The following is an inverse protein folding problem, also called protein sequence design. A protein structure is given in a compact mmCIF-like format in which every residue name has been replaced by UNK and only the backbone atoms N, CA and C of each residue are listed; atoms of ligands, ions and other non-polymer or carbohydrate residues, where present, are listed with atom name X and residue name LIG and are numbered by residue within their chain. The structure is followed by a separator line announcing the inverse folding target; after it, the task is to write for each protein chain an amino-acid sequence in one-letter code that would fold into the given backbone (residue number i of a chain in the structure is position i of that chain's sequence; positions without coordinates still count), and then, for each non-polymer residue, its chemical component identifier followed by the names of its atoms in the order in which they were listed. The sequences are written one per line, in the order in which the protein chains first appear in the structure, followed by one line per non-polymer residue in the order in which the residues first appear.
data_IF_838168362303
#
_entry.id   IF_838168362303
#
_cell.length_a   1.000
_cell.length_b   1.000
_cell.length_c   1.000
_cell.angle_alpha   90.00
_cell.angle_beta   90.00
_cell.angle_gamma   90.00
#
_symmetry.space_group_name_H-M   'P 1'
#
loop_
_entity.id
_entity.type
_entity.pdbx_description
1 polymer ?
#
# COMPACT_ATOMS: atom_id res chain seq x y z
N UNK A 1 -22.04 -9.33 -6.47
CA UNK A 1 -20.98 -9.41 -5.43
C UNK A 1 -21.21 -9.76 -4.35
N UNK A 2 -19.75 -10.38 -3.89
CA UNK A 2 -19.24 -11.32 -2.78
C UNK A 2 -19.09 -10.13 -2.00
N UNK A 3 -19.94 -9.91 -0.63
CA UNK A 3 -20.00 -9.02 0.23
C UNK A 3 -18.39 -9.38 0.99
N UNK A 4 -18.12 -8.08 0.69
CA UNK A 4 -16.36 -8.42 1.15
C UNK A 4 -16.81 -8.20 2.82
N UNK A 5 -16.03 -9.14 3.44
CA UNK A 5 -15.84 -9.70 4.81
C UNK A 5 -14.64 -9.13 5.68
N UNK A 6 -14.07 -8.32 6.34
CA UNK A 6 -12.56 -7.59 6.80
C UNK A 6 -12.19 -8.79 7.28
N UNK A 7 -12.87 -9.89 7.75
CA UNK A 7 -12.66 -10.84 8.98
C UNK A 7 -11.55 -12.15 8.26
N UNK A 8 -12.82 -11.92 7.22
CA UNK A 8 -12.17 -13.39 6.84
C UNK A 8 -11.17 -13.42 5.59
N UNK A 9 -11.20 -11.72 4.82
CA UNK A 9 -10.22 -11.74 4.25
C UNK A 9 -8.64 -11.37 5.43
N UNK A 10 -8.65 -10.79 6.48
CA UNK A 10 -7.62 -11.14 7.21
C UNK A 10 -7.47 -12.05 7.69
N UNK A 11 -7.69 -13.08 7.81
CA UNK A 11 -7.45 -14.54 7.96
C UNK A 11 -6.99 -15.24 6.64
N UNK A 12 -7.74 -14.59 6.04
CA UNK A 12 -6.97 -15.49 4.03
C UNK A 12 -5.77 -14.83 3.55
N UNK A 13 -5.37 -13.87 4.08
CA UNK A 13 -4.07 -13.66 3.91
C UNK A 13 -2.76 -13.80 4.18
N UNK A 14 -3.00 -14.35 5.83
CA UNK A 14 -2.20 -15.45 6.61
C UNK A 14 -1.53 -16.44 5.74
N UNK A 15 -2.50 -16.91 4.99
CA UNK A 15 -2.17 -17.98 3.95
C UNK A 15 -1.65 -17.61 2.50
N UNK A 16 -0.64 -16.81 2.19
CA UNK A 16 -0.46 -15.99 0.74
C UNK A 16 -0.03 -17.04 -0.39
N UNK A 17 -0.42 -18.40 0.26
CA UNK A 17 -0.53 -19.25 -0.85
C UNK A 17 -1.39 -19.45 -1.60
N UNK A 18 -2.75 -19.70 -0.80
CA UNK A 18 -3.79 -19.95 -0.71
C UNK A 18 -4.53 -19.15 -1.42
N UNK A 19 -4.37 -17.67 -0.73
CA UNK A 19 -5.01 -16.51 -1.11
C UNK A 19 -5.19 -16.32 -3.07
N UNK A 20 -6.55 -16.47 -3.26
CA UNK A 20 -7.14 -16.29 -4.63
C UNK A 20 -7.57 -14.97 -4.65
N UNK A 21 -6.61 -13.90 -5.96
CA UNK A 21 -7.90 -12.79 -6.12
C UNK A 21 -8.34 -13.72 -7.80
N UNK A 22 -9.70 -13.27 -7.62
CA UNK A 22 -10.36 -13.04 -9.19
C UNK A 22 -9.85 -12.38 -10.18
N UNK A 23 -9.31 -11.28 -10.21
CA UNK A 23 -8.57 -10.59 -11.50
C UNK A 23 -7.33 -10.42 -10.97
N UNK A 24 -6.25 -11.47 -10.63
CA UNK A 24 -4.94 -11.37 -10.51
C UNK A 24 -4.06 -10.93 -11.57
N UNK A 25 -3.11 -9.86 -11.35
CA UNK A 25 -1.78 -9.61 -12.20
C UNK A 25 -0.95 -10.49 -12.18
N UNK A 26 0.14 -11.15 -12.51
CA UNK A 26 1.30 -11.54 -12.75
C UNK A 26 2.26 -10.56 -12.85
N UNK A 27 2.91 -9.86 -11.90
CA UNK A 27 3.71 -9.35 -11.91
C UNK A 27 4.73 -9.88 -12.55
N UNK A 28 5.44 -10.89 -11.95
CA UNK A 28 6.92 -11.31 -12.25
C UNK A 28 6.84 -11.63 -13.78
N UNK A 29 5.54 -11.50 -14.56
CA UNK A 29 5.77 -12.00 -16.20
C UNK A 29 5.76 -10.35 -16.74
N UNK A 30 5.62 -9.38 -15.87
CA UNK A 30 4.90 -8.07 -16.25
C UNK A 30 6.22 -7.00 -16.39
N UNK A 31 6.25 -6.34 -17.35
CA UNK A 31 7.39 -5.55 -17.53
C UNK A 31 7.33 -3.97 -16.77
N UNK A 32 8.32 -3.54 -16.40
CA UNK A 32 8.47 -2.45 -15.13
C UNK A 32 7.25 -1.07 -15.61
N UNK A 33 7.10 -0.80 -16.87
CA UNK A 33 6.28 0.36 -17.19
C UNK A 33 4.67 -0.29 -17.22
N UNK A 34 4.84 -1.83 -17.74
CA UNK A 34 2.92 -2.45 -17.63
C UNK A 34 3.09 -2.24 -16.30
N UNK A 35 3.56 -2.20 -14.72
CA UNK A 35 3.68 -2.52 -13.91
C UNK A 35 2.93 -0.84 -12.92
N UNK A 36 3.64 -0.27 -13.44
CA UNK A 36 3.51 1.27 -13.41
C UNK A 36 2.25 1.58 -13.66
N UNK A 37 2.02 1.41 -14.82
CA UNK A 37 0.61 1.66 -15.88
C UNK A 37 -0.45 0.84 -15.11
N UNK A 38 -0.61 -0.01 -14.72
CA UNK A 38 -1.17 -0.77 -13.79
C UNK A 38 -1.89 -0.44 -12.91
N UNK A 39 -0.44 0.17 -11.89
CA UNK A 39 -0.67 1.19 -10.38
C UNK A 39 -1.45 2.69 -11.16
N UNK A 40 -1.23 3.54 -11.88
CA UNK A 40 -1.94 4.54 -12.84
C UNK A 40 -2.85 4.14 -12.47
N UNK A 41 -3.83 3.31 -13.45
CA UNK A 41 -5.24 2.86 -13.55
C UNK A 41 -5.66 2.83 -11.85
N UNK A 42 -5.73 2.31 -11.69
CA UNK A 42 -5.83 2.08 -10.04
C UNK A 42 -6.05 3.51 -9.47
N UNK A 43 -4.94 3.78 -9.38
CA UNK A 43 -4.72 5.39 -8.44
C UNK A 43 -5.62 6.71 -9.37
N UNK A 44 -5.67 6.45 -10.36
CA UNK A 44 -6.26 7.42 -11.42
C UNK A 44 -8.20 6.90 -10.71
N UNK A 45 -8.73 6.05 -10.93
CA UNK A 45 -10.24 5.46 -10.39
C UNK A 45 -10.28 6.04 -8.81
N UNK A 46 -9.51 5.74 -7.81
CA UNK A 46 -9.29 6.20 -6.45
C UNK A 46 -9.08 7.39 -6.39
N UNK A 47 -8.46 8.40 -7.26
CA UNK A 47 -8.54 9.74 -7.11
C UNK A 47 -9.71 10.43 -7.51
N UNK A 48 -10.11 10.33 -8.49
CA UNK A 48 -11.66 10.47 -9.00
C UNK A 48 -12.95 10.18 -8.06
N UNK A 49 -12.81 8.56 -7.61
CA UNK A 49 -13.25 8.62 -6.30
C UNK A 49 -13.01 7.73 -5.37
N UNK A 50 -12.86 7.99 -4.00
CA UNK A 50 -12.61 7.16 -3.17
C UNK A 50 -13.43 5.99 -2.72
N UNK A 51 -14.57 5.69 -3.42
CA UNK A 51 -15.54 4.84 -2.81
C UNK A 51 -15.04 3.76 -4.56
N UNK A 52 -14.06 4.38 -5.49
CA UNK A 52 -13.76 3.08 -6.75
C UNK A 52 -13.01 1.97 -6.22
N UNK A 53 -12.72 2.31 -4.95
CA UNK A 53 -11.91 0.92 -4.07
C UNK A 53 -12.90 -0.16 -4.36
N UNK A 54 -14.50 0.08 -3.80
CA UNK A 54 -15.27 -1.42 -3.85
C UNK A 54 -15.54 -1.58 -5.51
N UNK A 55 -15.18 -1.21 -6.20
CA UNK A 55 -15.40 -1.81 -7.93
C UNK A 55 -14.13 -3.18 -7.38
N UNK A 56 -14.44 -4.33 -7.89
CA UNK A 56 -13.55 -5.38 -7.46
C UNK A 56 -12.16 -5.21 -8.63
N UNK A 57 -12.43 -4.97 -9.57
CA UNK A 57 -11.11 -4.72 -10.74
C UNK A 57 -10.67 -3.99 -10.10
N UNK A 58 -11.01 -2.41 -9.69
CA UNK A 58 -9.15 -1.89 -8.84
C UNK A 58 -8.90 -2.83 -7.33
N UNK A 59 -9.88 -3.16 -6.30
CA UNK A 59 -9.65 -3.82 -5.46
C UNK A 59 -8.68 -4.42 -6.21
N UNK A 60 -8.63 -5.33 -6.78
CA UNK A 60 -7.97 -6.86 -7.27
C UNK A 60 -6.38 -6.49 -8.08
N UNK A 61 -6.33 -5.49 -8.39
CA UNK A 61 -5.20 -4.32 -8.57
C UNK A 61 -4.49 -4.26 -7.60
N UNK A 62 -4.78 -3.29 -6.68
CA UNK A 62 -4.13 -2.90 -5.06
C UNK A 62 -3.67 -4.43 -4.46
N UNK A 63 -4.69 -5.36 -4.71
CA UNK A 63 -4.80 -7.01 -3.94
C UNK A 63 -2.97 -7.64 -4.51
N UNK A 64 -2.96 -7.55 -5.88
CA UNK A 64 -2.10 -8.39 -6.99
C UNK A 64 -0.73 -7.35 -6.57
N UNK A 65 -0.71 -6.29 -6.71
CA UNK A 65 0.57 -5.60 -6.27
C UNK A 65 1.35 -5.70 -4.55
N UNK A 66 0.13 -6.09 -3.78
CA UNK A 66 0.42 -6.68 -2.53
C UNK A 66 0.89 -7.83 -2.45
N UNK A 67 0.43 -8.40 -2.96
CA UNK A 67 0.82 -10.61 -3.03
C UNK A 67 1.99 -10.44 -3.70
N UNK A 68 2.13 -9.57 -4.56
CA UNK A 68 3.68 -9.54 -5.26
C UNK A 68 4.34 -8.34 -4.67
N UNK A 69 4.55 -8.33 -3.84
CA UNK A 69 5.54 -6.54 -3.29
C UNK A 69 6.87 -7.30 -3.55
N UNK A 70 7.28 -8.30 -3.20
CA UNK A 70 8.71 -8.50 -3.24
C UNK A 70 9.55 -8.06 -4.91
N UNK A 71 8.82 -8.02 -5.56
CA UNK A 71 9.02 -7.50 -7.12
C UNK A 71 8.97 -6.49 -7.10
N UNK A 72 8.48 -5.63 -6.82
CA UNK A 72 7.61 -3.83 -6.72
C UNK A 72 8.76 -3.12 -6.63
N UNK A 73 9.34 -2.24 -7.45
CA UNK A 73 10.63 -1.40 -7.32
C UNK A 73 10.02 -0.26 -6.27
N UNK A 74 11.23 0.30 -5.23
CA UNK A 74 10.72 1.34 -4.46
C UNK A 74 9.89 2.44 -4.77
N UNK A 75 10.12 3.24 -5.78
CA UNK A 75 9.33 4.23 -5.95
C UNK A 75 7.56 3.49 -6.41
N UNK A 76 7.38 2.54 -7.20
CA UNK A 76 6.15 2.02 -6.98
C UNK A 76 5.48 1.38 -5.55
N UNK A 77 6.22 1.45 -4.59
CA UNK A 77 6.59 1.00 -3.20
C UNK A 77 5.31 2.16 -2.18
N UNK A 78 6.00 3.39 -3.22
CA UNK A 78 5.97 4.69 -2.20
C UNK A 78 4.71 4.99 -3.00
N UNK A 79 4.29 5.09 -4.18
CA UNK A 79 3.00 5.54 -4.71
C UNK A 79 1.94 4.53 -4.67
N UNK A 80 2.11 3.47 -4.22
CA UNK A 80 1.08 2.64 -3.65
C UNK A 80 0.69 2.80 -2.52
N UNK A 81 1.35 2.87 -1.18
CA UNK A 81 1.23 3.77 -0.18
C UNK A 81 0.51 5.02 -0.14
N UNK A 82 1.30 5.75 -0.97
CA UNK A 82 0.29 7.23 -1.54
C UNK A 82 -1.14 7.16 -1.57
N UNK A 83 -1.26 6.19 -2.64
CA UNK A 83 -2.81 6.16 -3.17
C UNK A 83 -3.58 5.60 -2.16
N UNK A 84 -3.16 4.58 -1.10
CA UNK A 84 -4.07 3.96 -0.13
C UNK A 84 -4.27 4.68 0.49
N UNK A 85 -3.45 5.40 1.13
CA UNK A 85 -3.29 6.45 2.30
C UNK A 85 -4.60 7.97 1.83
N UNK A 86 -4.39 8.25 0.57
CA UNK A 86 -4.43 9.34 0.16
C UNK A 86 -6.23 9.33 -0.08
N UNK A 87 -6.15 7.64 -0.93
CA UNK A 87 -8.09 7.48 -1.03
C UNK A 87 -8.55 7.07 0.61
N UNK A 88 -8.14 6.58 1.46
CA UNK A 88 -8.42 6.26 3.00
C UNK A 88 -8.63 7.27 3.07
N UNK A 89 -8.08 8.44 3.44
CA UNK A 89 -8.32 9.85 3.96
C UNK A 89 -9.49 10.41 3.46
N UNK A 90 -9.62 10.21 1.91
CA UNK A 90 -10.76 10.95 1.89
C UNK A 90 -11.42 9.97 1.89
N UNK A 91 -12.01 9.03 1.96
CA UNK A 91 -12.74 8.67 2.52
C UNK A 91 -13.44 8.41 3.70
N UNK A 92 -12.23 8.86 4.95
CA UNK A 92 -12.44 8.98 5.97
C UNK A 92 -13.21 10.55 6.82
N UNK A 93 -12.66 11.44 5.79
CA UNK A 93 -13.40 12.52 5.96
C UNK A 93 -14.52 13.02 5.33
N UNK A 94 -15.04 12.09 4.16
CA UNK A 94 -16.26 11.87 3.47
C UNK A 94 -17.43 11.70 4.62
N UNK A 95 -17.09 10.19 5.28
CA UNK A 95 -17.78 9.46 6.12
C UNK A 95 -17.50 10.24 7.38
N UNK A 96 -16.90 11.09 8.12
CA UNK A 96 -16.91 11.49 9.24
C UNK A 96 -18.09 12.60 9.14
N UNK A 97 -17.92 13.73 7.49
CA UNK A 97 -18.89 14.65 7.13
C UNK A 97 -20.42 14.17 7.08
N UNK A 98 -20.57 13.06 6.35
CA UNK A 98 -21.51 12.64 6.10
C UNK A 98 -22.71 11.45 6.92
N UNK A 99 -21.38 11.12 8.38
CA UNK A 99 -22.28 10.76 9.20
C UNK A 99 -23.14 11.31 10.53
N UNK A 100 -22.90 13.02 10.58
CA UNK A 100 -24.01 13.94 11.04
C UNK A 100 -25.01 14.89 10.19
N UNK A 101 -24.48 14.66 8.87
CA UNK A 101 -25.15 15.14 7.54
C UNK A 101 -26.60 14.31 6.90
N UNK A 102 -26.00 13.42 6.50
CA UNK A 102 -26.58 12.52 5.48
C UNK A 102 -27.80 11.40 6.56
N UNK A 103 -28.38 10.91 5.72
CA UNK A 103 -29.41 10.01 6.34
C UNK A 103 -28.33 8.31 6.66
N UNK A 104 -28.91 7.43 6.96
CA UNK A 104 -28.47 5.91 7.70
C UNK A 104 -27.97 5.03 6.27
N UNK A 105 -28.63 5.81 5.36
CA UNK A 105 -28.43 4.29 3.96
C UNK A 105 -27.00 5.05 3.15
N UNK A 106 -27.10 6.59 3.30
CA UNK A 106 -25.64 6.85 2.87
C UNK A 106 -24.81 6.50 3.48
N UNK A 107 -24.78 7.23 4.91
CA UNK A 107 -23.55 6.91 5.90
C UNK A 107 -23.17 5.77 6.33
N UNK A 108 -23.85 4.52 5.90
CA UNK A 108 -23.24 2.90 6.23
C UNK A 108 -22.52 3.03 5.12
N UNK A 109 -23.11 2.99 3.52
CA UNK A 109 -22.16 2.81 2.51
C UNK A 109 -21.01 3.37 2.41
N UNK A 110 -20.41 4.06 3.53
CA UNK A 110 -19.27 4.10 3.54
C UNK A 110 -18.25 3.06 4.22
N UNK A 111 -19.06 1.82 4.81
CA UNK A 111 -18.18 0.76 6.26
C UNK A 111 -17.41 0.42 4.86
N UNK A 112 -18.06 0.00 3.87
CA UNK A 112 -17.67 -1.55 2.73
C UNK A 112 -15.92 -0.83 1.93
N UNK A 113 -15.87 0.37 1.53
CA UNK A 113 -14.66 1.26 1.83
C UNK A 113 -13.56 1.44 2.48
N UNK A 114 -13.92 1.96 3.36
CA UNK A 114 -13.29 2.09 4.64
C UNK A 114 -12.64 0.42 5.44
N UNK A 115 -13.24 -0.58 4.93
CA UNK A 115 -12.75 -1.42 5.50
C UNK A 115 -11.64 -2.26 4.50
N UNK A 116 -12.40 -1.72 3.13
CA UNK A 116 -11.22 -2.33 2.46
C UNK A 116 -10.02 -1.69 2.54
N UNK A 117 -9.94 -0.31 2.47
CA UNK A 117 -8.68 0.38 2.51
C UNK A 117 -7.96 0.13 4.18
N UNK A 118 -8.37 -0.35 5.09
CA UNK A 118 -8.04 -0.88 6.15
C UNK A 118 -7.46 -2.08 5.86
N UNK A 119 -7.81 -3.02 5.36
CA UNK A 119 -7.12 -4.30 4.56
C UNK A 119 -5.90 -3.90 3.83
N UNK A 120 -5.94 -3.22 3.16
CA UNK A 120 -5.07 -2.79 2.22
C UNK A 120 -3.54 -2.03 2.52
N UNK A 121 -4.12 -1.01 4.00
CA UNK A 121 -2.69 -0.29 5.01
C UNK A 121 -2.48 -1.64 5.52
N UNK A 122 -2.88 -2.95 6.01
CA UNK A 122 -2.63 -3.52 7.08
C UNK A 122 -1.64 -4.91 6.24
N UNK A 123 -2.09 -5.22 5.00
CA UNK A 123 -1.29 -5.73 4.37
C UNK A 123 -0.03 -5.06 4.16
N UNK A 124 -0.28 -3.97 3.36
CA UNK A 124 0.98 -3.18 3.23
C UNK A 124 1.83 -3.09 4.15
N UNK A 125 1.36 -2.62 5.47
CA UNK A 125 2.37 -2.49 6.16
C UNK A 125 2.99 -4.13 6.61
N UNK A 126 2.29 -5.33 7.09
CA UNK A 126 2.86 -6.40 7.02
C UNK A 126 3.75 -6.41 6.01
N UNK A 127 3.24 -6.15 4.36
CA UNK A 127 4.95 -6.45 3.47
C UNK A 127 5.57 -5.86 3.47
N UNK A 128 6.13 -4.63 3.78
CA UNK A 128 6.79 -3.62 3.99
C UNK A 128 7.99 -3.87 5.21
N UNK A 129 7.67 -4.52 5.99
CA UNK A 129 8.27 -5.12 7.14
C UNK A 129 8.85 -5.94 6.56
N UNK A 130 8.44 -6.86 5.72
CA UNK A 130 9.34 -8.16 5.22
C UNK A 130 10.55 -7.76 4.04
N UNK A 131 9.92 -6.73 3.54
CA UNK A 131 10.93 -6.23 2.37
C UNK A 131 12.14 -5.80 3.10
N UNK A 132 12.30 -5.11 4.30
CA UNK A 132 12.87 -4.62 5.54
C UNK A 132 13.96 -5.69 5.55
N UNK A 133 13.45 -7.14 5.60
CA UNK A 133 14.34 -8.18 6.25
C UNK A 133 15.09 -8.90 5.30
N UNK A 134 14.79 -8.64 4.13
CA UNK A 134 15.55 -9.20 3.02
C UNK A 134 16.53 -8.29 2.20
N UNK A 135 16.39 -6.86 2.27
CA UNK A 135 17.86 -5.99 2.71
C UNK A 135 18.58 -6.03 3.34
N UNK A 136 18.47 -7.08 4.65
CA UNK A 136 19.45 -6.65 5.43
C UNK A 136 20.77 -7.99 5.80
N UNK A 137 20.04 -9.16 4.09
CA UNK A 137 21.38 -10.23 4.64
C UNK A 137 21.98 -10.70 3.59
N UNK A 138 22.39 -9.77 2.78
CA UNK A 138 23.42 -10.47 1.65
C UNK A 138 23.72 -9.45 0.49
N UNK A 139 24.63 -9.05 1.11
CA UNK A 139 25.95 -8.79 -0.25
C UNK A 139 26.98 -9.25 0.70
N UNK A 140 28.11 -10.29 0.73
CA UNK A 140 29.23 -9.87 1.12
C UNK A 140 29.90 -9.03 -0.57
N UNK A 141 30.43 -7.95 0.75
CA UNK A 141 31.32 -7.06 0.08
C UNK A 141 32.89 -7.28 -0.59
N UNK A 142 32.42 -7.74 -1.87
CA UNK A 142 33.97 -8.39 -2.37
C UNK A 142 34.89 -7.27 -2.56
N UNK A 143 36.34 -7.77 -1.78
CA UNK A 143 37.17 -6.92 -1.98
C UNK A 143 37.83 -6.74 -3.20
N UNK A 144 37.57 -5.57 -4.09
CA UNK A 144 37.87 -5.37 -5.33
C UNK A 144 39.58 -5.17 -4.94
N UNK A 145 40.64 -5.82 -5.47
CA UNK A 145 42.23 -5.42 -5.21
C UNK A 145 42.29 -4.58 -6.90
N UNK A 146 42.26 -3.57 -6.49
CA UNK A 146 43.14 -2.99 -8.03
C UNK A 146 44.07 -2.08 -8.04
N UNK A 147 45.40 -2.54 -8.50
CA UNK A 147 46.68 -2.02 -8.80
C UNK A 147 46.90 -0.67 -9.05
N UNK A 148 47.98 -0.40 -8.27
CA UNK A 148 49.12 1.09 -7.82
C UNK A 148 49.44 1.63 -9.42
N UNK A 149 49.19 2.67 -10.21
CA UNK A 149 48.64 3.44 -11.17
C UNK A 149 49.88 5.31 -11.15
N UNK A 150 50.30 5.68 -11.57
CA UNK A 150 51.03 6.37 -11.13
C UNK A 150 51.00 7.86 -12.06
N UNK A 151 49.74 9.36 -11.23
CA UNK A 151 50.72 10.64 -12.19
C UNK A 151 49.73 10.73 -12.61
N UNK A 152 48.69 11.93 -12.49
CA UNK A 152 48.27 12.90 -13.55
C UNK A 152 47.41 13.93 -12.49
N UNK A 153 47.73 15.42 -12.94
CA UNK A 153 46.76 16.08 -11.93
C UNK A 153 45.60 16.52 -12.99
N UNK A 154 44.32 16.85 -13.04
CA UNK A 154 42.96 17.61 -13.69
C UNK A 154 41.89 16.73 -14.00
N UNK A 155 40.95 16.89 -13.55
CA UNK A 155 39.93 17.05 -13.85
C UNK A 155 38.65 16.39 -12.66
N UNK A 156 37.59 17.87 -12.87
CA UNK A 156 36.61 17.84 -12.07
C UNK A 156 35.29 16.48 -12.29
N UNK A 157 35.12 16.06 -11.26
CA UNK A 157 33.33 15.20 -11.51
C UNK A 157 33.70 14.05 -11.75
N UNK A 158 33.07 13.37 -10.72
CA UNK A 158 32.75 12.06 -10.83
C UNK A 158 32.25 11.32 -8.82
N UNK A 159 31.96 12.16 -8.01
CA UNK A 159 31.45 11.63 -7.18
C UNK A 159 29.98 12.14 -6.91
N UNK A 160 29.79 12.86 -7.52
CA UNK A 160 27.90 13.44 -7.60
C UNK A 160 27.43 11.91 -8.53
N UNK A 161 27.66 10.76 -8.55
CA UNK A 161 27.25 9.57 -9.67
C UNK A 161 26.92 8.53 -8.62
N UNK A 162 27.19 8.59 -7.40
CA UNK A 162 26.51 7.87 -6.13
C UNK A 162 25.68 8.33 -5.43
N UNK A 163 25.08 9.09 -6.14
CA UNK A 163 23.07 8.57 -6.09
C UNK A 163 22.76 7.56 -6.45
N UNK A 164 23.25 6.67 -5.61
CA UNK A 164 22.48 5.02 -5.31
C UNK A 164 21.23 5.50 -5.02
N UNK A 165 20.16 5.05 -5.99
CA UNK A 165 18.58 4.87 -6.00
C UNK A 165 18.62 4.87 -4.51
N UNK A 166 18.10 6.22 -4.06
CA UNK A 166 17.46 5.86 -2.47
C UNK A 166 16.36 4.61 -1.77
N UNK A 167 17.08 4.18 -1.46
CA UNK A 167 16.76 3.07 -0.85
C UNK A 167 15.78 2.45 -0.64
N UNK A 168 14.52 2.48 -1.24
CA UNK A 168 13.36 2.97 -0.25
C UNK A 168 13.40 2.38 1.09
N UNK A 169 13.04 3.39 1.64
CA UNK A 169 12.90 3.16 3.43
C UNK A 169 11.13 3.58 3.89
N UNK A 170 11.27 1.80 4.74
CA UNK A 170 9.53 1.78 4.47
C UNK A 170 9.43 3.02 6.01
N UNK A 171 10.64 2.79 7.03
CA UNK A 171 10.79 3.74 8.15
C UNK A 171 10.42 5.28 8.25
N UNK A 172 10.70 5.89 6.91
CA UNK A 172 9.96 7.30 6.70
C UNK A 172 8.98 7.34 6.75
N UNK A 173 8.08 6.31 6.07
CA UNK A 173 6.56 6.11 5.76
C UNK A 173 5.81 5.88 7.24
N UNK A 174 6.49 5.44 8.47
CA UNK A 174 6.25 5.16 9.26
C UNK A 174 4.84 6.01 10.18
N UNK A 175 5.96 7.06 10.33
CA UNK A 175 4.82 8.68 10.91
C UNK A 175 3.82 8.91 10.14
N UNK A 176 4.15 9.31 9.20
CA UNK A 176 2.63 9.70 8.15
C UNK A 176 1.23 9.06 8.29
N UNK A 177 2.10 7.18 7.86
CA UNK A 177 0.87 5.84 8.11
C UNK A 177 0.22 6.19 9.46
N UNK A 178 0.85 6.07 10.76
CA UNK A 178 0.40 6.57 12.20
C UNK A 178 -0.70 7.21 12.57
N UNK A 179 -0.18 8.65 11.66
CA UNK A 179 -1.52 9.98 11.39
C UNK A 179 -2.16 9.81 11.05
N UNK A 180 -2.35 8.96 10.01
CA UNK A 180 -3.61 8.93 8.84
C UNK A 180 -4.38 7.87 9.99
N UNK A 181 -4.10 6.44 10.66
CA UNK A 181 -4.49 5.74 10.99
C UNK A 181 -4.95 6.53 12.31
N UNK A 182 -4.34 7.35 13.11
CA UNK A 182 -4.67 8.67 14.03
C UNK A 182 -6.14 9.13 13.98
N UNK A 183 -6.33 9.45 12.51
CA UNK A 183 -7.26 10.68 11.81
C UNK A 183 -8.68 9.71 11.80
N UNK A 184 -8.43 8.02 11.21
CA UNK A 184 -9.38 6.94 10.63
C UNK A 184 -10.10 6.54 12.14
N UNK A 185 -9.49 6.51 13.65
CA UNK A 185 -9.50 6.12 14.39
C UNK A 185 -10.56 6.99 15.26
N UNK A 186 -10.75 8.40 15.07
CA UNK A 186 -11.83 9.98 14.93
C UNK A 186 -13.29 9.21 14.57
N UNK A 187 -13.63 8.04 13.01
CA UNK A 187 -14.55 7.86 13.04
C UNK A 187 -15.85 7.49 14.37
N UNK A 188 -16.96 7.89 14.17
CA UNK A 188 -18.34 7.67 14.61
C UNK A 188 -17.88 6.30 14.51
N UNK A 189 -17.76 4.86 15.24
CA UNK A 189 -17.90 3.85 14.42
C UNK A 189 -18.49 3.24 14.95
N UNK A 190 -19.21 3.54 15.79
CA UNK A 190 -20.53 3.22 16.20
C UNK A 190 -22.03 3.13 15.64
N UNK A 191 -21.87 4.58 14.70
CA UNK A 191 -22.75 4.72 13.62
C UNK A 191 -22.39 3.80 12.08
N UNK A 192 -21.14 3.78 12.02
CA UNK A 192 -21.09 3.03 10.96
C UNK A 192 -21.12 1.62 10.59
N UNK A 193 -20.66 1.05 11.93
CA UNK A 193 -20.81 -0.65 12.43
C UNK A 193 -22.15 -0.80 13.46
N UNK A 194 -22.91 -1.66 12.70
CA UNK A 194 -24.22 -2.08 13.08
C UNK A 194 -24.19 -3.22 14.37
N UNK A 195 -23.20 -4.03 14.40
CA UNK A 195 -22.51 -4.57 15.39
C UNK A 195 -21.06 -4.23 15.42
N UNK A 196 -21.07 -4.74 17.05
CA UNK A 196 -19.76 -4.39 17.66
C UNK A 196 -18.54 -5.63 17.42
N UNK A 197 -18.68 -6.91 17.36
CA UNK A 197 -18.24 -7.44 16.32
C UNK A 197 -17.14 -6.99 15.51
N UNK A 198 -18.06 -6.56 14.45
CA UNK A 198 -16.99 -6.02 13.30
C UNK A 198 -16.72 -4.48 13.25
N UNK A 199 -16.96 -4.10 14.08
CA UNK A 199 -16.48 -2.94 14.94
C UNK A 199 -15.17 -3.21 15.51
N UNK A 200 -15.11 -4.27 16.15
CA UNK A 200 -14.05 -4.71 16.87
C UNK A 200 -12.99 -5.11 15.94
N UNK A 201 -13.20 -5.83 14.91
CA UNK A 201 -12.23 -6.30 13.83
C UNK A 201 -11.45 -5.39 12.89
N UNK A 202 -12.27 -4.18 13.00
CA UNK A 202 -11.95 -3.09 12.10
C UNK A 202 -11.12 -2.01 12.80
N UNK A 203 -11.03 -1.87 14.48
CA UNK A 203 -10.15 -1.07 14.83
C UNK A 203 -8.58 -2.12 15.71
N UNK A 204 -8.80 -3.14 15.39
CA UNK A 204 -7.76 -4.24 15.91
C UNK A 204 -6.72 -4.32 14.70
#
# INVERSE_FOLDING_TARGET
MTDFDLQEELQSIQDLGNYNIENEHDLHSMEPNAMSALLDEAVGAVSESSESIADPRIFDIYRSLLKHADVLPGPLMSKLLDSISSGFLAQTETAIRDVDHEDQQTYVAHKTPLEMYAFLLNWFVGAAEKVKGSAGDDVPVAPVRSRRGRGGKAAQSKNALKQKAAEWSWEDQIPPTLALISKVLRLKTNKLWTTSAHRETFVR
#
